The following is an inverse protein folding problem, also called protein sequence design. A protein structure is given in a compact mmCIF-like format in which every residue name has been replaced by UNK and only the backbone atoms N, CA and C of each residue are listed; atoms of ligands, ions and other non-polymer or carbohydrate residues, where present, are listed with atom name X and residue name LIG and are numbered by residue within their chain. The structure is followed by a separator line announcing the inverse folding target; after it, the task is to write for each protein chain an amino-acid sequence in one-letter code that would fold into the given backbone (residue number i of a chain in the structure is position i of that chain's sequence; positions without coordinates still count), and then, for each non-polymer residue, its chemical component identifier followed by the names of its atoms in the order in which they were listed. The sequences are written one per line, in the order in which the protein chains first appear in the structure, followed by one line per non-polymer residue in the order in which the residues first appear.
data_IF_380281262403
#
_entry.id   IF_380281262403
#
_cell.length_a   1.000
_cell.length_b   1.000
_cell.length_c   1.000
_cell.angle_alpha   90.00
_cell.angle_beta   90.00
_cell.angle_gamma   90.00
#
_symmetry.space_group_name_H-M   'P 1'
#
loop_
_entity.id
_entity.type
_entity.pdbx_description
1 polymer ?
#
# COMPACT_ATOMS: atom_id res chain seq x y z
N UNK A 1 -34.08 14.29 60.73
CA UNK A 1 -33.16 14.45 60.41
C UNK A 1 -32.99 13.10 59.64
N UNK A 2 -33.58 12.06 59.23
CA UNK A 2 -32.76 10.69 58.86
C UNK A 2 -33.69 10.19 57.63
N UNK A 3 -34.00 10.62 56.76
CA UNK A 3 -34.85 10.04 55.15
C UNK A 3 -33.81 10.50 54.17
N UNK A 4 -33.50 11.78 53.73
CA UNK A 4 -33.04 12.70 52.96
C UNK A 4 -31.37 11.57 52.24
N UNK A 5 -30.82 11.62 53.26
CA UNK A 5 -29.21 11.03 53.05
C UNK A 5 -28.58 9.67 52.31
N UNK A 6 -30.43 9.00 52.66
CA UNK A 6 -29.75 7.56 51.86
C UNK A 6 -30.05 7.20 50.45
N UNK A 7 -31.09 8.15 50.07
CA UNK A 7 -31.62 8.25 48.22
C UNK A 7 -30.26 8.78 47.61
N UNK A 8 -29.28 9.65 48.02
CA UNK A 8 -28.03 10.21 47.46
C UNK A 8 -26.81 9.30 47.69
N UNK A 9 -26.83 8.96 48.48
CA UNK A 9 -26.11 7.42 48.61
C UNK A 9 -26.26 6.21 47.34
N UNK A 10 -27.69 5.70 47.67
CA UNK A 10 -27.94 5.22 46.29
C UNK A 10 -27.44 5.57 44.82
N UNK A 11 -27.75 6.75 44.78
CA UNK A 11 -27.64 7.62 43.00
C UNK A 11 -26.21 7.77 42.58
N UNK A 12 -25.06 8.03 43.91
CA UNK A 12 -23.90 7.59 43.57
C UNK A 12 -23.14 6.29 43.32
N UNK A 13 -23.75 5.13 43.89
CA UNK A 13 -22.89 4.51 43.84
C UNK A 13 -23.64 3.87 41.89
N UNK A 14 -25.10 4.13 41.91
CA UNK A 14 -25.59 3.71 40.59
C UNK A 14 -24.65 4.42 39.39
N UNK A 15 -24.06 5.70 39.46
CA UNK A 15 -23.22 6.04 38.49
C UNK A 15 -22.10 5.97 38.77
N UNK A 16 -21.70 5.29 40.23
CA UNK A 16 -20.08 4.47 39.64
C UNK A 16 -20.05 3.36 38.95
N UNK A 17 -21.32 2.24 39.38
CA UNK A 17 -21.09 0.92 38.36
C UNK A 17 -21.53 1.26 36.87
N UNK A 18 -21.89 2.49 36.35
CA UNK A 18 -22.08 3.03 35.06
C UNK A 18 -20.82 2.80 34.43
N UNK A 19 -19.58 3.58 35.01
CA UNK A 19 -18.25 4.13 34.96
C UNK A 19 -17.57 2.73 34.64
N UNK A 20 -17.99 1.98 35.27
CA UNK A 20 -17.00 0.36 35.66
C UNK A 20 -16.85 -0.33 33.94
N UNK A 21 -17.23 0.38 32.84
CA UNK A 21 -17.31 -0.22 31.59
C UNK A 21 -16.50 0.43 30.58
N UNK A 22 -16.04 1.35 30.70
CA UNK A 22 -15.38 2.98 29.60
C UNK A 22 -13.75 2.77 30.31
N UNK A 23 -13.18 1.77 29.71
CA UNK A 23 -11.79 1.77 30.22
C UNK A 23 -11.10 3.11 29.91
N UNK A 24 -10.74 3.61 31.63
CA UNK A 24 -9.63 4.68 31.36
C UNK A 24 -8.98 3.97 32.28
N UNK A 25 -7.41 4.97 31.84
CA UNK A 25 -6.19 4.75 32.14
C UNK A 25 -6.03 4.85 33.52
N UNK A 26 -5.17 4.06 34.81
CA UNK A 26 -4.75 4.68 35.66
C UNK A 26 -4.48 5.70 36.28
N UNK A 27 -5.36 7.28 36.58
CA UNK A 27 -4.72 8.21 37.03
C UNK A 27 -5.38 8.67 37.80
N UNK A 28 -5.14 8.36 39.10
CA UNK A 28 -5.12 9.57 40.61
C UNK A 28 -5.46 7.92 41.74
N UNK A 29 -4.47 7.65 41.68
CA UNK A 29 -4.29 7.05 43.33
C UNK A 29 -3.98 8.88 44.28
N UNK A 30 -4.96 8.89 44.85
CA UNK A 30 -4.66 9.76 45.76
C UNK A 30 -4.19 8.60 47.56
N UNK A 31 -2.90 8.98 47.47
CA UNK A 31 -2.13 8.77 49.03
C UNK A 31 -2.64 9.15 49.75
N UNK A 32 -3.57 8.82 51.13
CA UNK A 32 -4.17 9.83 52.26
C UNK A 32 -2.54 10.49 52.92
N UNK A 33 -2.91 12.17 52.42
CA UNK A 33 -1.48 12.34 53.22
C UNK A 33 -2.14 13.03 54.96
N UNK A 34 -2.21 12.24 56.12
CA UNK A 34 -2.10 12.63 56.98
C UNK A 34 -1.52 13.64 57.52
N UNK A 35 -2.16 14.68 57.20
CA UNK A 35 -1.49 15.89 58.57
C UNK A 35 -1.82 16.34 59.73
N UNK A 36 -1.33 16.15 60.90
CA UNK A 36 -2.05 15.93 62.18
C UNK A 36 -2.34 17.34 62.45
N UNK A 37 -1.92 18.13 62.12
CA UNK A 37 -2.11 19.74 62.73
C UNK A 37 -3.36 20.34 62.02
N UNK A 38 -4.28 20.05 61.05
CA UNK A 38 -5.35 20.59 60.62
C UNK A 38 -6.78 20.16 60.93
N UNK A 39 -7.24 19.89 61.89
CA UNK A 39 -8.33 19.16 62.27
C UNK A 39 -9.94 19.90 61.60
N UNK A 40 -10.15 21.08 61.17
CA UNK A 40 -11.09 21.61 60.47
C UNK A 40 -11.23 21.82 59.05
N UNK A 41 -10.56 22.17 58.59
CA UNK A 41 -10.46 23.49 57.64
C UNK A 41 -10.06 22.35 56.17
N UNK A 42 -9.46 21.39 56.27
CA UNK A 42 -9.22 20.53 55.37
C UNK A 42 -10.11 19.62 54.43
N UNK A 43 -11.58 18.99 55.35
CA UNK A 43 -12.34 18.28 55.19
C UNK A 43 -13.48 19.58 54.20
N UNK A 44 -13.43 21.30 54.62
CA UNK A 44 -14.08 22.09 53.94
C UNK A 44 -13.23 21.89 52.33
N UNK A 45 -12.21 22.01 52.64
CA UNK A 45 -11.50 22.59 51.04
C UNK A 45 -11.32 20.93 50.03
N UNK A 46 -11.45 19.54 50.75
CA UNK A 46 -12.03 18.39 49.95
C UNK A 46 -13.27 18.29 49.32
N UNK A 47 -14.33 18.94 50.08
CA UNK A 47 -15.86 18.58 49.74
C UNK A 47 -15.91 19.28 48.82
N UNK A 48 -15.11 20.64 48.64
CA UNK A 48 -15.10 21.70 47.68
C UNK A 48 -14.59 21.42 46.42
N UNK A 49 -13.34 20.87 46.39
CA UNK A 49 -12.55 20.44 45.17
C UNK A 49 -13.60 19.05 44.48
N UNK A 50 -13.87 18.33 45.73
CA UNK A 50 -14.60 17.25 45.07
C UNK A 50 -16.03 17.99 44.11
N UNK A 51 -16.72 18.62 44.92
CA UNK A 51 -17.65 19.28 43.87
C UNK A 51 -17.82 19.94 42.96
N UNK A 52 -16.22 20.65 43.17
CA UNK A 52 -15.65 21.86 41.31
C UNK A 52 -15.27 20.99 40.70
N UNK A 53 -14.91 19.41 40.89
CA UNK A 53 -14.45 18.30 39.79
C UNK A 53 -15.55 17.52 39.23
N UNK A 54 -16.95 17.61 40.32
CA UNK A 54 -17.71 16.87 39.71
C UNK A 54 -18.47 17.90 39.03
N UNK A 55 -18.84 18.96 39.18
CA UNK A 55 -19.31 19.77 38.05
C UNK A 55 -18.55 20.00 37.07
N UNK A 56 -16.89 20.60 36.87
CA UNK A 56 -16.94 20.42 35.65
C UNK A 56 -17.02 18.91 34.85
N UNK A 57 -16.66 17.83 35.58
CA UNK A 57 -17.05 16.79 34.86
C UNK A 57 -19.06 16.77 34.37
N UNK A 58 -19.52 17.49 34.82
CA UNK A 58 -20.97 17.44 34.62
C UNK A 58 -20.88 18.58 33.08
N UNK A 59 -20.38 19.71 33.59
CA UNK A 59 -19.77 20.83 32.23
C UNK A 59 -19.57 20.11 31.27
N UNK A 60 -18.54 19.02 31.12
CA UNK A 60 -17.95 18.42 29.92
C UNK A 60 -19.70 17.72 28.92
N UNK A 61 -20.17 17.50 30.08
CA UNK A 61 -21.39 16.60 29.16
C UNK A 61 -22.41 17.46 28.80
N UNK A 62 -22.59 18.65 29.19
CA UNK A 62 -23.89 19.20 28.99
C UNK A 62 -23.83 20.71 28.06
N UNK A 63 -22.52 21.23 27.65
CA UNK A 63 -22.51 22.26 27.28
C UNK A 63 -23.30 23.60 27.45
N UNK A 64 -23.33 23.78 28.91
CA UNK A 64 -24.00 24.90 29.48
C UNK A 64 -22.76 25.62 30.10
N UNK A 65 -22.97 26.94 30.15
CA UNK A 65 -22.32 27.75 31.15
C UNK A 65 -22.90 27.87 32.14
N UNK A 66 -21.91 27.99 33.90
CA UNK A 66 -22.90 27.68 34.33
C UNK A 66 -22.04 28.62 35.30
N UNK A 67 -22.80 29.78 35.66
CA UNK A 67 -21.70 30.89 36.82
C UNK A 67 -22.05 30.54 38.15
N UNK A 68 -21.12 30.39 38.91
CA UNK A 68 -21.23 30.40 40.49
C UNK A 68 -20.40 31.18 41.34
N UNK A 69 -20.91 31.77 42.10
CA UNK A 69 -20.90 33.13 43.16
C UNK A 69 -20.16 31.95 44.24
N UNK A 70 -19.00 32.14 45.42
CA UNK A 70 -19.07 31.45 46.36
C UNK A 70 -18.61 32.81 47.18
N UNK A 71 -19.33 32.92 47.90
CA UNK A 71 -19.36 33.91 48.93
C UNK A 71 -18.69 35.39 48.64
N UNK A 72 -19.67 36.30 47.58
CA UNK A 72 -19.49 37.35 47.53
C UNK A 72 -18.40 38.24 46.60
N UNK A 73 -17.48 37.33 46.83
CA UNK A 73 -15.74 38.11 46.67
C UNK A 73 -14.83 37.31 45.77
N UNK A 74 -15.06 36.10 44.78
CA UNK A 74 -14.34 35.57 44.19
C UNK A 74 -15.14 35.29 43.32
N UNK A 75 -14.83 35.87 41.76
CA UNK A 75 -15.47 35.60 40.55
C UNK A 75 -14.71 34.56 39.99
N UNK A 76 -15.08 33.16 39.99
CA UNK A 76 -14.20 31.91 39.06
C UNK A 76 -14.40 31.82 37.74
N UNK A 77 -14.21 33.08 37.13
CA UNK A 77 -13.98 32.93 35.59
C UNK A 77 -12.85 32.32 35.27
N UNK A 78 -12.81 30.77 35.86
CA UNK A 78 -11.79 29.60 35.14
C UNK A 78 -12.42 28.90 34.21
N UNK A 79 -13.79 28.99 33.84
CA UNK A 79 -13.99 28.02 32.70
C UNK A 79 -13.70 28.05 31.80
N UNK A 80 -13.45 29.53 31.06
CA UNK A 80 -13.22 29.93 29.79
C UNK A 80 -11.54 29.88 29.77
N UNK A 81 -10.89 29.85 30.52
CA UNK A 81 -9.32 30.10 29.84
C UNK A 81 -9.02 28.45 29.83
N UNK A 82 -9.74 26.95 30.54
CA UNK A 82 -9.61 26.03 30.01
C UNK A 82 -9.85 25.53 28.97
N UNK A 83 -10.92 25.93 28.50
CA UNK A 83 -11.89 25.49 26.60
C UNK A 83 -10.56 26.32 25.76
N UNK A 84 -10.06 27.01 25.80
CA UNK A 84 -9.36 27.67 24.98
C UNK A 84 -8.03 27.20 24.82
N UNK A 85 -7.59 25.76 25.62
CA UNK A 85 -7.05 24.52 25.13
C UNK A 85 -7.10 24.31 23.30
N UNK A 86 -6.57 24.60 22.65
CA UNK A 86 -6.61 24.15 21.14
C UNK A 86 -6.33 22.46 21.07
N UNK A 87 -7.47 22.18 21.00
CA UNK A 87 -7.19 20.14 20.58
C UNK A 87 -5.99 19.89 19.78
N UNK A 88 -5.08 19.77 20.31
CA UNK A 88 -3.91 19.28 19.71
C UNK A 88 -4.27 18.91 18.25
N UNK A 89 -3.44 18.88 17.29
CA UNK A 89 -3.83 18.60 15.71
C UNK A 89 -3.96 16.90 16.21
N UNK A 90 -3.14 16.22 16.90
CA UNK A 90 -3.03 14.61 17.06
C UNK A 90 -4.71 14.61 17.85
N UNK A 91 -5.31 15.37 18.53
CA UNK A 91 -6.81 14.80 19.20
C UNK A 91 -7.98 15.05 18.22
N UNK A 92 -7.32 16.12 17.53
CA UNK A 92 -8.28 16.28 16.40
C UNK A 92 -7.71 14.52 15.28
N UNK A 93 -7.26 14.63 14.95
CA UNK A 93 -6.72 13.15 14.16
C UNK A 93 -7.29 11.43 14.63
N UNK A 94 -7.23 11.82 16.12
CA UNK A 94 -7.77 10.75 16.86
C UNK A 94 -9.03 9.66 16.15
N UNK A 95 -9.90 10.74 16.43
CA UNK A 95 -11.13 9.75 15.91
C UNK A 95 -11.42 9.06 14.68
N UNK A 96 -10.49 9.65 13.51
CA UNK A 96 -10.34 9.57 12.41
C UNK A 96 -9.57 8.07 11.96
N UNK A 97 -8.60 8.14 12.86
CA UNK A 97 -7.20 7.07 13.34
C UNK A 97 -8.18 5.59 13.19
N UNK A 98 -8.95 6.34 14.43
CA UNK A 98 -10.02 4.66 15.20
C UNK A 98 -10.90 4.22 14.20
N UNK A 99 -11.32 5.21 13.29
CA UNK A 99 -12.19 4.44 12.71
C UNK A 99 -11.43 4.25 11.51
N UNK A 100 -10.51 4.33 10.82
CA UNK A 100 -9.18 3.81 9.93
C UNK A 100 -9.40 2.20 10.55
N UNK A 101 -8.69 2.22 11.93
CA UNK A 101 -8.78 0.97 12.01
C UNK A 101 -9.88 -0.31 12.70
N UNK A 102 -10.42 0.47 12.46
CA UNK A 102 -12.07 0.07 12.62
C UNK A 102 -12.60 -0.79 11.50
N UNK A 103 -12.05 0.06 10.12
CA UNK A 103 -12.52 -0.49 8.76
C UNK A 103 -11.30 -1.20 8.15
N UNK A 104 -10.03 -1.15 8.40
CA UNK A 104 -9.25 -2.25 8.47
C UNK A 104 -9.26 -3.25 8.91
N UNK A 105 -10.02 -3.59 10.41
CA UNK A 105 -10.43 -4.85 10.81
C UNK A 105 -11.32 -5.55 9.34
N UNK A 106 -12.46 -4.83 9.04
CA UNK A 106 -13.39 -5.17 8.42
C UNK A 106 -12.84 -5.70 6.94
N UNK A 107 -12.20 -4.57 6.65
CA UNK A 107 -11.34 -5.17 5.31
C UNK A 107 -10.84 -6.76 5.34
N UNK A 108 -10.17 -6.79 6.28
CA UNK A 108 -9.21 -8.34 6.53
C UNK A 108 -10.11 -9.45 6.83
N UNK A 109 -11.17 -9.25 7.37
CA UNK A 109 -12.48 -10.47 7.43
C UNK A 109 -12.59 -10.32 6.53
N UNK A 110 -13.28 -9.04 5.49
CA UNK A 110 -13.98 -9.97 4.36
C UNK A 110 -12.90 -10.31 3.11
N UNK A 111 -11.12 -9.54 3.09
CA UNK A 111 -10.96 -10.68 2.17
C UNK A 111 -10.25 -11.80 3.14
N UNK A 112 -10.76 -12.28 3.80
CA UNK A 112 -10.25 -13.27 4.42
C UNK A 112 -11.53 -14.56 4.13
N UNK A 113 -13.02 -14.15 3.92
CA UNK A 113 -14.03 -15.02 3.53
C UNK A 113 -14.03 -14.80 1.81
N UNK A 114 -13.38 -13.72 0.91
CA UNK A 114 -13.27 -13.69 0.20
C UNK A 114 -12.28 -15.07 -0.42
N UNK A 115 -11.09 -15.46 0.27
CA UNK A 115 -10.38 -16.11 -0.11
C UNK A 115 -10.31 -17.53 0.52
N UNK A 116 -11.36 -17.42 0.95
CA UNK A 116 -12.26 -19.03 1.41
C UNK A 116 -12.84 -19.43 0.48
N UNK A 117 -13.87 -18.40 0.29
CA UNK A 117 -14.46 -18.71 -1.24
C UNK A 117 -13.62 -18.98 -2.31
N UNK A 118 -12.50 -18.29 -2.40
CA UNK A 118 -12.30 -18.99 -3.68
C UNK A 118 -11.26 -20.19 -3.81
N UNK A 119 -10.93 -20.82 -2.66
CA UNK A 119 -10.43 -21.93 -2.23
C UNK A 119 -11.03 -23.03 -2.38
N UNK A 120 -12.58 -22.95 -2.02
CA UNK A 120 -13.93 -23.59 -2.30
C UNK A 120 -14.16 -23.68 -3.73
N UNK A 121 -13.99 -22.77 -4.75
CA UNK A 121 -14.23 -22.83 -5.87
C UNK A 121 -13.09 -23.69 -6.80
N UNK A 122 -11.75 -23.62 -6.57
CA UNK A 122 -10.86 -23.98 -6.79
C UNK A 122 -10.80 -25.43 -6.37
N UNK A 123 -10.86 -26.17 -5.06
CA UNK A 123 -11.87 -26.97 -4.76
C UNK A 123 -12.70 -27.87 -5.81
N UNK A 124 -14.08 -26.88 -5.69
CA UNK A 124 -14.70 -27.85 -7.45
C UNK A 124 -14.33 -27.90 -8.58
N UNK A 125 -13.50 -26.88 -9.01
CA UNK A 125 -12.76 -27.60 -10.08
C UNK A 125 -12.02 -28.31 -10.37
N UNK A 126 -11.07 -28.77 -9.81
CA UNK A 126 -10.71 -29.92 -9.86
C UNK A 126 -9.12 -29.23 -10.08
N UNK A 127 -8.86 -30.32 -11.44
CA UNK A 127 -7.78 -29.61 -12.63
C UNK A 127 -7.87 -28.97 -14.07
N UNK A 128 -9.22 -28.42 -13.63
CA UNK A 128 -9.61 -27.09 -14.44
C UNK A 128 -8.37 -26.11 -14.66
N UNK A 129 -9.04 -25.19 -15.71
CA UNK A 129 -8.16 -23.62 -15.78
C UNK A 129 -8.44 -23.09 -13.96
N UNK A 130 -7.32 -22.87 -13.43
CA UNK A 130 -7.22 -21.74 -12.21
C UNK A 130 -7.63 -20.33 -12.51
N UNK A 131 -7.04 -19.30 -13.65
CA UNK A 131 -7.12 -18.36 -14.08
C UNK A 131 -8.51 -18.17 -15.17
N UNK A 132 -9.14 -17.22 -15.26
CA UNK A 132 -9.70 -16.91 -16.11
C UNK A 132 -9.98 -15.80 -16.20
N UNK A 133 -9.27 -14.98 -17.58
CA UNK A 133 -9.20 -13.99 -18.13
C UNK A 133 -10.27 -12.96 -18.05
N UNK A 134 -11.14 -13.63 -18.84
CA UNK A 134 -12.95 -13.09 -18.78
C UNK A 134 -13.34 -12.71 -17.73
N UNK A 135 -13.30 -13.39 -16.79
CA UNK A 135 -14.20 -13.37 -15.24
C UNK A 135 -13.51 -12.48 -14.68
N UNK A 136 -11.65 -12.39 -14.83
CA UNK A 136 -10.67 -10.66 -14.17
C UNK A 136 -11.47 -9.64 -14.80
N UNK A 137 -11.74 -9.41 -15.73
CA UNK A 137 -11.77 -7.94 -16.98
C UNK A 137 -13.21 -8.20 -16.59
N UNK A 138 -14.21 -8.77 -16.16
CA UNK A 138 -15.28 -8.93 -15.59
C UNK A 138 -16.39 -8.16 -14.21
N UNK A 139 -14.61 -8.70 -13.64
CA UNK A 139 -14.98 -8.14 -12.09
C UNK A 139 -14.37 -7.16 -12.11
N UNK A 140 -13.68 -6.62 -12.74
CA UNK A 140 -12.66 -5.24 -12.66
C UNK A 140 -13.71 -4.33 -13.28
N UNK A 141 -14.35 -4.62 -14.30
CA UNK A 141 -15.29 -3.36 -14.63
C UNK A 141 -16.39 -3.36 -14.03
N UNK A 142 -17.12 -3.88 -13.30
CA UNK A 142 -17.90 -4.49 -12.05
C UNK A 142 -17.28 -3.16 -11.20
N UNK A 143 -15.91 -3.39 -10.64
CA UNK A 143 -15.99 -2.58 -9.65
C UNK A 143 -15.62 -1.00 -9.77
N UNK A 144 -15.38 -0.77 -10.87
CA UNK A 144 -15.04 0.55 -11.81
C UNK A 144 -16.44 0.89 -11.59
N UNK A 145 -17.38 0.61 -11.93
CA UNK A 145 -18.74 0.52 -12.33
C UNK A 145 -19.30 0.93 -11.27
N UNK A 146 -19.12 0.31 -9.88
CA UNK A 146 -19.89 0.67 -8.74
C UNK A 146 -18.61 1.62 -7.60
N UNK A 147 -17.76 2.13 -8.19
CA UNK A 147 -16.78 3.00 -7.30
C UNK A 147 -17.24 4.32 -7.66
N UNK A 148 -18.18 4.95 -6.33
CA UNK A 148 -18.36 5.95 -6.16
C UNK A 148 -17.44 6.86 -5.18
N UNK A 149 -16.60 6.28 -4.44
CA UNK A 149 -15.69 7.07 -3.74
C UNK A 149 -14.25 7.87 -4.30
N UNK A 150 -13.13 8.34 -3.75
CA UNK A 150 -12.26 9.32 -3.60
C UNK A 150 -11.53 8.54 -4.10
N UNK A 151 -11.28 7.59 -4.16
CA UNK A 151 -10.08 6.91 -4.94
C UNK A 151 -10.33 6.52 -6.29
N UNK A 152 -9.53 6.71 -7.23
CA UNK A 152 -9.29 6.94 -8.54
C UNK A 152 -9.86 5.56 -9.05
N UNK A 153 -10.64 5.25 -10.36
CA UNK A 153 -10.99 3.49 -10.72
C UNK A 153 -9.81 2.53 -11.19
N UNK A 154 -8.87 3.58 -11.80
CA UNK A 154 -7.40 2.86 -11.91
C UNK A 154 -6.80 2.11 -10.79
N UNK A 155 -6.82 2.99 -9.17
CA UNK A 155 -6.38 2.74 -8.25
C UNK A 155 -7.41 1.40 -7.50
N UNK A 156 -8.52 1.48 -7.45
CA UNK A 156 -9.14 0.75 -7.07
C UNK A 156 -9.07 -0.97 -7.80
N UNK A 157 -9.22 -0.75 -9.20
CA UNK A 157 -8.99 -2.08 -10.18
C UNK A 157 -7.33 -2.37 -9.68
N UNK A 158 -6.36 -2.03 -9.62
CA UNK A 158 -5.46 -2.20 -8.85
C UNK A 158 -5.31 -2.94 -8.26
N UNK A 159 -6.28 -2.43 -6.95
CA UNK A 159 -6.38 -3.09 -5.72
C UNK A 159 -6.90 -4.51 -5.77
N UNK A 160 -7.70 -4.54 -6.51
CA UNK A 160 -8.40 -5.57 -6.89
C UNK A 160 -8.11 -6.74 -7.68
N UNK A 161 -7.30 -6.30 -8.09
CA UNK A 161 -6.22 -7.04 -9.10
C UNK A 161 -5.40 -8.23 -8.15
N UNK A 162 -4.36 -7.37 -6.95
CA UNK A 162 -3.60 -7.67 -6.17
C UNK A 162 -4.72 -8.80 -5.02
N UNK A 163 -5.86 -8.44 -4.65
CA UNK A 163 -6.48 -9.40 -3.90
C UNK A 163 -7.04 -10.08 -4.98
N UNK A 164 -7.09 -10.36 -6.19
CA UNK A 164 -7.56 -11.76 -6.66
C UNK A 164 -6.55 -12.42 -6.91
N UNK A 165 -5.14 -12.24 -7.03
CA UNK A 165 -4.05 -12.65 -7.15
C UNK A 165 -3.83 -13.27 -6.29
N UNK A 166 -4.01 -12.85 -4.84
CA UNK A 166 -3.67 -13.50 -3.32
C UNK A 166 -4.70 -14.83 -3.29
N UNK A 167 -5.70 -14.28 -3.72
CA UNK A 167 -6.69 -16.01 -3.67
C UNK A 167 -6.53 -16.82 -4.68
N UNK A 168 -6.33 -16.24 -5.71
CA UNK A 168 -5.83 -17.56 -6.48
C UNK A 168 -4.40 -18.51 -5.90
N UNK A 169 -3.21 -17.55 -5.80
CA UNK A 169 -2.56 -18.31 -4.99
C UNK A 169 -2.87 -19.32 -3.87
N UNK A 170 -3.79 -18.87 -3.24
CA UNK A 170 -4.39 -19.73 -2.03
C UNK A 170 -4.54 -20.97 -2.51
N UNK A 171 -5.41 -21.05 -3.84
CA UNK A 171 -5.81 -22.21 -4.70
C UNK A 171 -4.75 -23.12 -5.18
N UNK A 172 -3.86 -22.35 -6.48
CA UNK A 172 -2.53 -22.69 -6.48
C UNK A 172 -2.00 -21.30 -7.34
N UNK A 173 -0.67 -21.25 -6.83
CA UNK A 173 0.04 -20.15 -7.39
C UNK A 173 -0.06 -20.45 -9.29
N UNK A 174 -0.34 -19.21 -9.55
CA UNK A 174 0.34 -19.53 -11.41
C UNK A 174 1.75 -18.97 -11.39
N UNK A 175 2.35 -19.90 -12.43
CA UNK A 175 3.91 -20.14 -12.66
C UNK A 175 3.34 -19.37 -14.09
N UNK A 176 4.34 -17.95 -14.26
CA UNK A 176 4.79 -17.49 -15.73
C UNK A 176 5.85 -17.05 -15.69
N UNK A 177 6.21 -17.32 -17.31
CA UNK A 177 7.12 -17.22 -18.00
C UNK A 177 7.59 -16.13 -18.81
N UNK A 178 8.94 -15.37 -18.59
CA UNK A 178 8.93 -14.04 -19.39
C UNK A 178 10.48 -13.99 -19.46
N UNK A 179 10.47 -13.24 -20.76
CA UNK A 179 12.09 -13.06 -21.13
C UNK A 179 12.49 -12.18 -20.06
N UNK A 180 13.53 -12.87 -19.55
CA UNK A 180 14.86 -12.14 -18.29
C UNK A 180 15.37 -11.17 -18.56
N UNK A 181 16.47 -11.29 -17.95
CA UNK A 181 16.25 -11.52 -16.54
C UNK A 181 15.42 -10.58 -15.26
N UNK A 182 15.52 -11.15 -13.80
CA UNK A 182 14.86 -10.54 -12.81
C UNK A 182 14.69 -8.59 -13.03
N UNK A 183 13.89 -7.90 -13.07
CA UNK A 183 13.85 -6.86 -12.90
C UNK A 183 13.48 -5.90 -14.49
N UNK A 184 13.09 -6.83 -16.05
CA UNK A 184 13.04 -6.01 -17.13
C UNK A 184 11.47 -5.77 -16.98
N UNK A 185 11.62 -5.12 -17.66
CA UNK A 185 10.04 -4.44 -18.43
C UNK A 185 9.12 -5.42 -18.66
N UNK A 186 9.27 -6.95 -18.92
CA UNK A 186 8.68 -8.03 -19.56
C UNK A 186 8.53 -8.62 -17.94
N UNK A 187 8.99 -8.74 -17.24
CA UNK A 187 8.58 -8.68 -15.20
C UNK A 187 7.39 -8.48 -15.29
N UNK A 188 7.82 -6.86 -15.36
CA UNK A 188 6.90 -5.12 -14.43
C UNK A 188 5.84 -5.69 -15.46
N UNK A 189 5.82 -6.41 -16.91
CA UNK A 189 4.14 -6.84 -17.46
C UNK A 189 3.92 -7.77 -16.95
N UNK A 190 4.40 -8.88 -16.19
CA UNK A 190 3.64 -10.11 -16.10
C UNK A 190 2.76 -9.61 -14.42
N UNK A 191 3.70 -8.89 -13.72
CA UNK A 191 3.46 -8.49 -12.31
C UNK A 191 2.00 -7.53 -12.55
N UNK A 192 2.30 -6.52 -13.57
CA UNK A 192 0.94 -6.16 -14.13
C UNK A 192 -0.35 -6.83 -13.97
N UNK A 193 -0.61 -7.75 -14.93
CA UNK A 193 -1.26 -8.62 -15.31
C UNK A 193 -1.74 -9.15 -14.19
N UNK A 194 -1.22 -10.44 -13.51
CA UNK A 194 -0.85 -11.55 -12.65
C UNK A 194 -1.04 -10.87 -11.35
N UNK A 195 -0.69 -9.65 -10.82
CA UNK A 195 -0.49 -9.49 -9.63
C UNK A 195 1.08 -10.31 -8.60
N UNK A 196 1.02 -9.71 -7.83
CA UNK A 196 2.65 -10.22 -7.26
C UNK A 196 2.56 -11.36 -6.67
N UNK A 197 1.04 -12.04 -6.28
CA UNK A 197 1.30 -13.54 -5.74
C UNK A 197 1.80 -14.82 -6.94
N UNK A 198 2.03 -14.11 -8.54
CA UNK A 198 2.06 -15.09 -9.10
C UNK A 198 4.09 -15.77 -8.95
N UNK A 199 4.29 -16.66 -9.41
CA UNK A 199 5.55 -17.08 -9.46
C UNK A 199 5.98 -16.68 -10.73
N UNK A 200 7.18 -15.29 -10.85
CA UNK A 200 7.63 -15.46 -12.61
C UNK A 200 9.06 -16.10 -12.49
N UNK A 201 9.11 -16.68 -13.60
CA UNK A 201 10.38 -17.26 -14.04
C UNK A 201 10.65 -16.83 -15.44
N UNK A 202 12.24 -15.95 -15.02
CA UNK A 202 12.96 -15.62 -16.12
C UNK A 202 13.41 -16.75 -16.61
N UNK A 203 13.46 -16.55 -18.34
CA UNK A 203 14.10 -17.32 -19.69
C UNK A 203 14.90 -16.47 -20.04
N UNK A 204 15.85 -17.21 -20.85
CA UNK A 204 17.43 -16.57 -21.30
C UNK A 204 17.00 -15.81 -23.32
N UNK A 205 15.82 -16.71 -23.27
CA UNK A 205 14.79 -16.27 -24.80
C UNK A 205 13.61 -16.15 -24.79
N UNK A 206 13.20 -15.38 -25.58
CA UNK A 206 11.40 -15.97 -25.42
C UNK A 206 10.89 -17.17 -26.23
N UNK A 207 11.81 -18.06 -27.33
CA UNK A 207 11.54 -19.32 -27.22
C UNK A 207 11.59 -20.48 -26.14
N UNK A 208 12.54 -20.01 -25.29
CA UNK A 208 12.88 -20.81 -24.23
C UNK A 208 11.36 -20.29 -23.19
N UNK A 209 10.77 -19.30 -22.97
CA UNK A 209 9.56 -18.72 -22.22
C UNK A 209 8.42 -19.47 -22.63
N UNK A 210 8.36 -19.29 -24.12
CA UNK A 210 7.54 -20.16 -25.00
C UNK A 210 7.27 -21.82 -24.97
N UNK A 211 8.09 -22.19 -24.65
CA UNK A 211 8.51 -23.80 -24.68
C UNK A 211 7.87 -24.00 -23.06
N UNK A 212 8.41 -23.29 -21.97
CA UNK A 212 7.79 -24.15 -21.07
C UNK A 212 5.79 -23.77 -20.90
N UNK A 213 5.66 -23.32 -21.49
CA UNK A 213 4.23 -23.06 -21.46
C UNK A 213 4.02 -24.09 -22.34
N UNK A 214 4.15 -24.82 -22.97
CA UNK A 214 3.92 -25.48 -24.02
C UNK A 214 4.04 -27.16 -23.34
N UNK A 215 5.16 -27.14 -22.66
CA UNK A 215 5.57 -28.22 -22.02
C UNK A 215 4.36 -28.30 -20.62
N UNK A 216 4.10 -27.42 -20.00
CA UNK A 216 2.98 -27.35 -19.12
C UNK A 216 3.92 -27.52 -17.84
N UNK A 217 5.31 -26.71 -18.01
CA UNK A 217 6.07 -26.28 -16.57
C UNK A 217 5.97 -24.78 -16.32
N UNK A 218 5.40 -24.16 -17.35
CA UNK A 218 4.18 -22.92 -16.70
C UNK A 218 3.40 -22.74 -17.20
N UNK A 219 2.35 -21.85 -16.53
CA UNK A 219 0.60 -21.82 -16.73
C UNK A 219 0.90 -20.83 -18.30
N UNK A 220 1.18 -19.50 -18.28
CA UNK A 220 1.17 -18.59 -19.37
C UNK A 220 2.85 -18.24 -19.33
N UNK A 221 2.88 -17.66 -20.80
CA UNK A 221 4.04 -16.51 -20.97
C UNK A 221 3.63 -14.68 -21.24
N UNK A 222 4.42 -14.00 -21.01
CA UNK A 222 4.75 -12.50 -21.36
C UNK A 222 5.87 -12.80 -22.05
N UNK A 223 5.29 -12.24 -23.47
CA UNK A 223 6.03 -12.07 -24.59
C UNK A 223 5.86 -10.43 -25.10
N UNK A 224 7.06 -9.78 -25.30
CA UNK A 224 7.27 -8.54 -26.30
C UNK A 224 6.81 -8.71 -27.46
N UNK A 225 5.23 -7.86 -28.13
CA UNK A 225 5.32 -8.40 -29.76
C UNK A 225 5.45 -7.04 -30.29
N UNK A 226 5.54 -5.41 -29.37
CA UNK A 226 5.68 -4.44 -30.18
C UNK A 226 5.91 -3.40 -29.45
N UNK A 227 7.19 -2.21 -29.42
CA UNK A 227 6.83 -1.15 -29.13
C UNK A 227 7.11 0.07 -29.49
N UNK A 228 6.86 1.28 -29.16
CA UNK A 228 6.37 2.39 -29.66
C UNK A 228 7.45 2.85 -31.06
N UNK A 229 8.46 3.34 -30.51
CA UNK A 229 9.78 3.28 -31.00
C UNK A 229 10.77 2.79 -31.88
N UNK A 230 10.47 1.04 -31.32
CA UNK A 230 11.48 -0.14 -32.28
C UNK A 230 10.60 -0.60 -33.36
N UNK A 231 9.50 -0.11 -33.25
CA UNK A 231 7.97 -1.51 -34.05
C UNK A 231 8.30 -2.88 -33.72
N UNK A 232 7.83 -3.83 -34.52
CA UNK A 232 7.45 -4.75 -34.02
C UNK A 232 9.06 -6.21 -33.58
N UNK A 233 8.11 -6.71 -32.76
CA UNK A 233 9.57 -7.73 -31.55
C UNK A 233 9.21 -8.98 -32.82
N UNK A 234 9.89 -9.10 -34.22
CA UNK A 234 10.09 -10.05 -35.26
C UNK A 234 10.04 -11.89 -34.29
N UNK A 235 10.71 -11.86 -33.71
CA UNK A 235 11.40 -12.94 -33.12
C UNK A 235 9.61 -13.53 -32.62
N UNK A 236 8.92 -13.00 -31.48
CA UNK A 236 7.78 -12.99 -30.99
C UNK A 236 6.76 -13.62 -32.09
N UNK A 237 6.89 -12.87 -33.26
CA UNK A 237 5.66 -13.26 -33.73
C UNK A 237 5.94 -14.42 -34.89
N UNK A 238 6.92 -14.69 -35.75
CA UNK A 238 7.49 -15.43 -35.97
C UNK A 238 6.94 -17.23 -34.99
N UNK A 239 7.17 -17.13 -33.53
CA UNK A 239 6.88 -17.98 -32.83
C UNK A 239 5.12 -18.01 -32.79
N UNK A 240 4.52 -16.76 -32.70
CA UNK A 240 3.20 -16.97 -32.73
C UNK A 240 2.45 -18.08 -34.23
N UNK A 241 3.13 -17.94 -35.35
CA UNK A 241 2.87 -18.55 -35.98
C UNK A 241 2.98 -20.47 -35.84
N UNK A 242 3.83 -20.51 -35.09
CA UNK A 242 4.13 -22.01 -35.01
C UNK A 242 3.53 -22.71 -33.83
N UNK A 243 3.23 -21.66 -32.57
CA UNK A 243 2.98 -21.83 -31.33
C UNK A 243 1.47 -22.84 -31.09
N UNK A 244 1.31 -23.38 -30.58
CA UNK A 244 -0.43 -24.17 -30.77
C UNK A 244 -0.84 -22.92 -29.31
N UNK A 245 -0.06 -22.03 -28.86
CA UNK A 245 -0.38 -21.39 -27.36
C UNK A 245 -1.61 -20.32 -28.32
N UNK A 246 -2.28 -20.12 -27.17
CA UNK A 246 -3.03 -18.97 -27.92
C UNK A 246 -3.15 -17.43 -27.26
N UNK A 247 -3.21 -16.42 -27.19
CA UNK A 247 -3.25 -15.12 -26.73
C UNK A 247 -4.54 -15.11 -25.98
N UNK A 248 -3.94 -14.93 -24.66
CA UNK A 248 -5.62 -15.07 -23.40
C UNK A 248 -5.23 -13.65 -22.50
N UNK A 249 -4.44 -12.26 -23.48
CA UNK A 249 -4.53 -11.19 -22.68
C UNK A 249 -3.66 -10.28 -23.27
N UNK A 250 -3.32 -9.05 -23.04
CA UNK A 250 -2.67 -7.88 -23.49
C UNK A 250 -2.10 -7.14 -22.34
N UNK A 251 -1.02 -6.83 -22.18
CA UNK A 251 -0.60 -5.95 -21.37
C UNK A 251 0.32 -4.62 -22.24
N UNK A 252 -0.33 -3.30 -21.79
CA UNK A 252 0.17 -2.33 -22.75
C UNK A 252 1.08 -1.61 -21.22
N UNK A 253 2.55 -1.22 -21.28
CA UNK A 253 3.30 -0.58 -20.33
C UNK A 253 3.73 0.78 -21.21
N UNK A 254 3.84 1.57 -20.13
CA UNK A 254 4.27 2.80 -20.41
C UNK A 254 5.72 2.60 -19.84
N UNK A 255 6.84 3.08 -20.84
CA UNK A 255 8.62 2.57 -20.23
C UNK A 255 9.00 3.88 -19.93
N UNK A 256 9.22 3.78 -18.51
CA UNK A 256 10.15 4.73 -17.80
C UNK A 256 11.35 4.69 -17.25
N UNK A 257 12.32 5.18 -17.73
CA UNK A 257 13.28 4.92 -17.31
C UNK A 257 13.91 5.46 -15.96
N UNK A 258 14.72 4.96 -15.03
CA UNK A 258 15.22 6.26 -14.28
C UNK A 258 16.40 5.46 -14.13
N UNK A 259 17.39 6.48 -13.37
CA UNK A 259 19.05 6.42 -13.17
C UNK A 259 18.63 5.76 -11.69
N UNK A 260 19.16 4.84 -11.21
CA UNK A 260 19.23 3.76 -10.18
C UNK A 260 20.65 3.70 -9.08
N UNK A 261 20.66 3.94 -8.40
CA UNK A 261 22.16 3.56 -7.51
C UNK A 261 22.09 3.41 -6.13
N UNK A 262 22.74 2.46 -5.73
CA UNK A 262 23.33 2.13 -4.34
C UNK A 262 23.40 3.74 -3.62
N UNK A 263 24.30 4.08 -4.15
CA UNK A 263 24.65 5.49 -3.07
C UNK A 263 23.41 6.43 -3.02
N UNK A 264 22.67 6.56 -3.41
CA UNK A 264 21.66 7.71 -3.79
C UNK A 264 21.91 9.13 -4.01
N UNK A 265 22.90 9.06 -5.00
CA UNK A 265 23.43 10.73 -5.22
C UNK A 265 24.49 10.40 -6.36
N UNK A 266 23.71 11.61 -7.26
CA UNK A 266 24.10 11.88 -8.72
C UNK A 266 25.45 12.07 -8.81
N UNK A 267 25.74 12.74 -7.73
CA UNK A 267 27.47 13.27 -7.81
C UNK A 267 28.63 11.87 -7.68
N UNK A 268 27.85 10.74 -7.06
CA UNK A 268 28.98 9.73 -6.77
C UNK A 268 29.37 8.87 -7.95
N UNK A 269 28.16 9.02 -9.14
CA UNK A 269 28.10 8.55 -10.53
C UNK A 269 29.68 8.66 -11.07
N UNK A 270 29.88 7.48 -11.77
CA UNK A 270 31.55 7.22 -12.25
C UNK A 270 31.07 6.64 -13.36
N UNK A 271 29.90 5.56 -13.40
CA UNK A 271 29.60 4.58 -14.47
C UNK A 271 28.19 4.78 -14.47
N UNK A 272 27.85 4.40 -15.88
CA UNK A 272 26.12 3.74 -16.28
C UNK A 272 26.24 2.65 -17.09
N UNK A 273 25.56 1.63 -16.47
CA UNK A 273 24.94 0.51 -16.95
C UNK A 273 23.70 1.16 -17.89
N UNK A 274 23.72 0.44 -18.98
CA UNK A 274 22.03 -0.10 -19.41
C UNK A 274 22.05 -0.48 -20.42
N UNK A 275 20.83 -1.17 -21.12
CA UNK A 275 20.88 -2.03 -22.38
C UNK A 275 20.89 -0.84 -23.46
N UNK A 276 22.04 -0.99 -24.50
CA UNK A 276 22.20 -0.09 -25.43
C UNK A 276 20.94 0.77 -26.02
N UNK A 277 19.55 0.11 -25.99
CA UNK A 277 18.49 0.43 -26.71
C UNK A 277 18.64 2.00 -25.17
N UNK A 278 18.32 1.52 -23.93
CA UNK A 278 17.60 2.42 -22.71
C UNK A 278 19.25 3.60 -22.79
N UNK A 279 20.69 3.33 -22.96
CA UNK A 279 21.59 4.41 -23.28
C UNK A 279 20.88 5.09 -24.48
N UNK A 280 20.57 5.11 -25.20
CA UNK A 280 20.12 6.13 -27.03
C UNK A 280 18.75 6.86 -26.43
N UNK A 281 17.25 5.91 -25.56
CA UNK A 281 16.52 6.57 -25.50
C UNK A 281 16.89 7.27 -24.27
N UNK A 282 17.85 7.66 -23.42
CA UNK A 282 18.43 8.64 -22.58
C UNK A 282 19.19 9.44 -22.72
N UNK A 283 19.54 9.70 -23.86
CA UNK A 283 21.09 10.32 -24.43
C UNK A 283 21.15 11.67 -23.84
N UNK A 284 19.62 12.47 -24.48
CA UNK A 284 19.79 13.68 -23.81
C UNK A 284 19.69 13.90 -22.60
N UNK A 285 19.06 13.32 -21.60
CA UNK A 285 18.96 13.67 -20.37
C UNK A 285 20.47 13.44 -19.78
N UNK A 286 21.17 11.89 -20.21
CA UNK A 286 22.42 11.49 -19.89
C UNK A 286 23.41 13.00 -19.88
N UNK A 287 23.74 13.67 -21.03
CA UNK A 287 24.33 14.71 -21.35
C UNK A 287 24.00 15.64 -20.52
N UNK A 288 23.14 16.12 -20.38
CA UNK A 288 22.83 17.31 -19.75
C UNK A 288 23.05 16.82 -18.10
N UNK A 289 22.79 16.11 -17.20
CA UNK A 289 23.15 15.71 -16.18
C UNK A 289 24.42 15.38 -15.42
N UNK A 290 25.03 14.42 -16.53
CA UNK A 290 26.39 13.69 -15.92
C UNK A 290 27.40 14.81 -16.91
N UNK A 291 29.12 14.37 -16.12
CA UNK A 291 29.60 14.52 -17.01
C UNK A 291 29.88 14.00 -18.20
N UNK A 292 31.10 14.58 -18.58
CA UNK A 292 31.72 14.22 -19.83
C UNK A 292 32.71 12.92 -19.64
N UNK A 293 33.26 12.59 -18.34
CA UNK A 293 33.90 11.91 -17.28
C UNK A 293 33.04 10.43 -17.35
N UNK A 294 31.97 10.68 -17.26
CA UNK A 294 31.14 9.69 -16.80
C UNK A 294 31.19 8.31 -18.00
N UNK A 295 31.57 6.97 -17.65
CA UNK A 295 31.31 6.05 -18.27
C UNK A 295 29.86 5.71 -19.02
N UNK A 296 29.53 5.22 -20.25
CA UNK A 296 28.40 4.83 -20.21
C UNK A 296 28.42 3.35 -20.96
N UNK A 297 28.32 1.95 -20.44
CA UNK A 297 28.23 0.80 -20.75
C UNK A 297 27.37 -0.08 -21.24
N UNK A 298 27.33 -0.62 -21.95
CA UNK A 298 26.13 -1.34 -23.04
C UNK A 298 26.66 -2.50 -21.89
N UNK A 299 25.23 -3.38 -21.94
CA UNK A 299 24.77 -4.90 -21.00
C UNK A 299 23.47 -5.40 -21.47
N UNK A 300 23.41 -6.54 -21.33
CA UNK A 300 22.16 -7.35 -21.81
C UNK A 300 21.38 -7.38 -21.63
N UNK A 301 20.81 -6.46 -20.76
CA UNK A 301 19.68 -5.80 -20.43
C UNK A 301 19.25 -5.19 -18.87
N UNK A 302 18.48 -4.24 -19.13
CA UNK A 302 18.69 -3.34 -17.91
C UNK A 302 18.27 -3.98 -16.40
N UNK A 303 17.69 -5.23 -16.33
CA UNK A 303 17.59 -5.78 -15.36
C UNK A 303 19.30 -6.71 -15.03
N UNK A 304 20.34 -6.89 -15.82
CA UNK A 304 21.47 -7.00 -15.63
C UNK A 304 22.21 -6.12 -15.24
N UNK A 305 21.75 -4.69 -16.19
CA UNK A 305 22.62 -3.20 -15.34
C UNK A 305 21.93 -2.98 -13.89
N UNK A 306 20.73 -3.36 -13.86
CA UNK A 306 20.57 -3.33 -12.15
C UNK A 306 21.82 -3.91 -10.61
N UNK A 307 21.23 -5.20 -11.76
CA UNK A 307 22.24 -6.12 -10.69
C UNK A 307 23.58 -5.78 -10.93
N UNK A 308 24.28 -4.97 -11.90
CA UNK A 308 25.44 -4.74 -11.55
C UNK A 308 26.02 -3.30 -10.74
N UNK A 309 24.54 -2.45 -10.62
CA UNK A 309 24.67 -1.76 -9.85
C UNK A 309 24.35 -1.32 -8.69
N UNK A 310 24.23 -2.79 -8.19
CA UNK A 310 23.97 -2.71 -6.77
C UNK A 310 25.19 -3.04 -6.21
N UNK A 311 26.19 -3.79 -6.73
CA UNK A 311 27.95 -4.00 -6.36
C UNK A 311 28.72 -3.00 -6.00
N UNK A 312 28.62 -1.80 -6.92
CA UNK A 312 29.46 -0.22 -7.05
C UNK A 312 28.90 0.49 -6.60
N UNK A 313 28.98 1.62 -5.26
CA UNK A 313 27.91 2.76 -5.17
C UNK A 313 28.72 3.89 -6.16
N UNK A 314 29.64 3.59 -7.14
CA UNK A 314 30.01 4.41 -7.98
C UNK A 314 29.22 4.40 -9.33
N UNK A 315 28.64 3.42 -9.64
CA UNK A 315 28.00 2.55 -10.42
C UNK A 315 26.16 2.85 -10.39
N UNK A 316 25.65 3.12 -11.19
CA UNK A 316 24.28 3.65 -11.66
C UNK A 316 23.88 2.78 -12.98
N UNK A 317 22.61 2.35 -12.91
CA UNK A 317 21.78 1.63 -14.01
C UNK A 317 20.50 2.63 -14.43
N UNK A 318 20.47 2.66 -15.69
CA UNK A 318 19.15 2.85 -16.20
C UNK A 318 18.61 1.69 -16.42
N UNK A 319 16.98 1.68 -15.50
CA UNK A 319 16.22 0.25 -15.90
C UNK A 319 14.90 0.91 -14.79
N UNK A 320 13.79 -0.06 -14.89
CA UNK A 320 12.46 -0.11 -14.71
C UNK A 320 12.51 0.14 -13.08
N UNK A 321 11.70 0.54 -12.25
CA UNK A 321 10.86 0.78 -10.69
C UNK A 321 11.03 -0.63 -10.11
N UNK A 322 10.42 -1.63 -11.29
CA UNK A 322 10.54 -2.49 -10.34
C UNK A 322 12.20 -3.29 -10.41
N UNK A 323 13.03 -2.90 -11.24
CA UNK A 323 14.61 -3.76 -11.22
C UNK A 323 15.05 -2.56 -9.57
N UNK A 324 14.87 -1.60 -9.71
CA UNK A 324 15.04 -0.74 -7.86
C UNK A 324 14.53 -1.92 -7.24
N UNK A 325 13.25 -1.52 -7.01
CA UNK A 325 12.98 -2.31 -6.08
C UNK A 325 13.36 -4.10 -5.46
N UNK A 326 14.13 -4.52 -6.47
CA UNK A 326 14.14 -6.26 -6.93
C UNK A 326 15.97 -6.18 -5.90
N UNK A 327 16.50 -4.98 -6.68
CA UNK A 327 17.91 -5.06 -6.09
C UNK A 327 18.15 -3.77 -5.08
N UNK A 328 17.06 -3.19 -4.23
CA UNK A 328 17.71 -2.13 -3.25
C UNK A 328 18.00 -1.06 -3.64
N UNK A 329 18.13 -0.58 -4.92
CA UNK A 329 18.53 0.90 -5.79
C UNK A 329 17.97 1.84 -5.48
N UNK A 330 18.17 3.00 -4.91
CA UNK A 330 17.70 4.09 -4.99
C UNK A 330 17.29 5.06 -6.41
N UNK A 331 16.10 5.63 -6.60
CA UNK A 331 16.24 6.47 -7.83
C UNK A 331 16.70 7.64 -7.36
N UNK A 332 17.90 7.72 -8.18
CA UNK A 332 18.37 9.11 -8.60
C UNK A 332 17.92 10.12 -9.24
N UNK A 333 17.69 9.92 -10.21
CA UNK A 333 16.43 10.33 -11.22
C UNK A 333 15.37 9.35 -11.70
N UNK A 334 14.31 9.83 -11.91
CA UNK A 334 12.98 9.26 -12.71
C UNK A 334 12.71 10.31 -13.99
N UNK A 335 12.37 9.04 -14.90
CA UNK A 335 11.37 9.33 -15.83
C UNK A 335 12.65 10.44 -17.04
N UNK A 336 13.98 9.74 -17.02
CA UNK A 336 14.89 10.12 -17.72
C UNK A 336 14.69 9.92 -19.46
N UNK A 337 13.71 9.58 -19.78
CA UNK A 337 13.81 8.80 -21.47
C UNK A 337 13.47 10.21 -21.73
N UNK A 338 13.82 10.12 -23.16
CA UNK A 338 14.24 11.39 -23.74
C UNK A 338 12.78 11.57 -24.51
N UNK A 339 11.83 10.02 -24.98
CA UNK A 339 10.68 10.55 -25.42
C UNK A 339 9.27 9.74 -24.69
N UNK A 340 8.83 11.05 -23.67
CA UNK A 340 7.69 10.61 -23.10
C UNK A 340 6.74 9.31 -22.84
N UNK A 341 6.39 8.80 -24.17
CA UNK A 341 5.21 8.68 -24.62
C UNK A 341 5.36 7.11 -25.16
N UNK A 342 6.78 6.58 -24.89
CA UNK A 342 7.32 5.39 -25.08
C UNK A 342 6.33 4.16 -24.66
N UNK A 343 6.26 2.98 -25.35
CA UNK A 343 4.84 2.26 -25.05
C UNK A 343 5.48 0.95 -25.29
N UNK A 344 5.16 -0.42 -24.27
CA UNK A 344 5.37 -1.35 -24.99
C UNK A 344 3.96 -2.80 -25.31
N UNK A 345 3.82 -2.96 -25.92
CA UNK A 345 2.57 -4.25 -26.11
C UNK A 345 3.54 -5.46 -25.67
N UNK A 346 2.79 -6.22 -24.74
CA UNK A 346 3.08 -7.11 -24.38
C UNK A 346 1.86 -8.40 -24.46
N UNK A 347 1.81 -9.77 -25.01
CA UNK A 347 0.89 -10.65 -25.09
C UNK A 347 1.09 -11.57 -24.35
N UNK A 348 0.24 -12.10 -23.52
CA UNK A 348 -0.16 -13.28 -22.95
C UNK A 348 -0.47 -14.45 -23.18
N UNK A 349 0.63 -15.40 -23.46
CA UNK A 349 0.34 -16.69 -24.27
C UNK A 349 -0.21 -17.74 -23.23
N UNK A 350 -1.36 -18.61 -23.21
CA UNK A 350 -1.63 -19.93 -23.02
C UNK A 350 -2.12 -21.09 -23.42
N UNK A 351 -2.42 -21.92 -22.92
CA UNK A 351 -3.46 -23.22 -23.80
C UNK A 351 -4.51 -23.05 -23.50
N UNK A 352 -5.50 -22.16 -23.21
CA UNK A 352 -6.56 -21.43 -22.82
C UNK A 352 -7.42 -21.02 -24.04
N UNK A 353 -8.39 -21.62 -24.49
CA UNK A 353 -8.78 -20.97 -25.17
C UNK A 353 -9.81 -19.67 -24.40
N UNK A 354 -9.43 -18.24 -24.55
CA UNK A 354 -10.58 -17.30 -24.21
C UNK A 354 -11.67 -17.03 -25.25
N UNK A 355 -12.96 -16.29 -24.64
CA UNK A 355 -13.73 -15.80 -25.14
C UNK A 355 -13.58 -14.22 -25.33
N UNK A 356 -14.01 -13.29 -26.21
CA UNK A 356 -13.83 -12.24 -25.88
C UNK A 356 -14.33 -11.71 -24.92
#
# INVERSE_FOLDING_TARGET
MGRVGKAQAKSCFQAAAMFGRVGLPNACRCRELQCRSCKGSLKIILHTVNQICAITMLCRLALVPIEFTINGAISVKCALLLWNRTMSMDDKLLPHRDAIDAIDRQILTLLNERATHARAIGALKGTGAVYRPEREAQVLRRIKDLNEGPLPDEGVARLFREVMSECLAVERPLTIAYLGPMGTFTQMAAIKHFGHAAVTVPCTTVDESVRLVEARQADYVVAPVENSTEGSVGRTLDLLVNTPLQACGEVVLRIHHHLLSVSGSLKKVKKVYAHAQALAQCQFWLNAHLGGDVQRVAVSSNGEAARLAQLDENVAAIASQTAAEIYGLTKIAENIEDEPNNTTRFLVLGHQDTTP
#
